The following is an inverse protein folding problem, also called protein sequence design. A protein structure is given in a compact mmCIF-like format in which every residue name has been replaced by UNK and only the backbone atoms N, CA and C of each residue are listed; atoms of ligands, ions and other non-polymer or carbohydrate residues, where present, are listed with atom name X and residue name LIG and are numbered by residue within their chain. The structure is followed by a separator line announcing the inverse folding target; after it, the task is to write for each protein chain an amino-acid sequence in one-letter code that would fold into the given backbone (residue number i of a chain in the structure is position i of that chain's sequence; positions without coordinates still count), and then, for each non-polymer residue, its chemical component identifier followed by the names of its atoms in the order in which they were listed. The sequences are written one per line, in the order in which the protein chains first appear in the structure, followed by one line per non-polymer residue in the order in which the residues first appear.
data_IF_766560326987
#
_entry.id   IF_766560326987
#
_cell.length_a   1.000
_cell.length_b   1.000
_cell.length_c   1.000
_cell.angle_alpha   90.00
_cell.angle_beta   90.00
_cell.angle_gamma   90.00
#
_symmetry.space_group_name_H-M   'P 1'
#
loop_
_entity.id
_entity.type
_entity.pdbx_description
1 polymer ?
#
# COMPACT_ATOMS: atom_id res chain seq x y z
N UNK A 1 13.50 13.06 -22.94
CA UNK A 1 13.04 14.15 -23.92
C UNK A 1 11.59 13.67 -23.49
N UNK A 2 10.59 15.05 -23.11
CA UNK A 2 9.24 14.67 -22.84
C UNK A 2 8.70 14.49 -23.87
N UNK A 3 8.02 13.08 -23.99
CA UNK A 3 6.99 12.72 -24.80
C UNK A 3 5.73 13.22 -23.83
N UNK A 4 5.54 14.16 -24.15
CA UNK A 4 4.29 15.41 -24.63
C UNK A 4 3.08 14.42 -25.18
N UNK A 5 2.30 13.54 -24.19
CA UNK A 5 0.91 13.45 -24.46
C UNK A 5 0.20 13.99 -23.78
N UNK A 6 -0.88 14.45 -24.07
CA UNK A 6 -2.37 14.84 -23.17
C UNK A 6 -2.76 13.55 -22.60
N UNK A 7 -2.51 13.34 -21.06
CA UNK A 7 -3.23 11.84 -20.53
C UNK A 7 -4.28 12.23 -19.75
N UNK A 8 -5.64 11.70 -19.13
CA UNK A 8 -6.54 12.07 -18.20
C UNK A 8 -6.05 11.47 -16.99
N UNK A 9 -6.64 12.26 -16.02
CA UNK A 9 -6.18 11.61 -14.65
C UNK A 9 -8.16 11.65 -14.00
N UNK A 10 -8.37 10.30 -13.59
CA UNK A 10 -9.65 10.22 -13.03
C UNK A 10 -9.53 10.79 -11.60
N UNK A 11 -10.47 10.71 -10.91
CA UNK A 11 -10.67 10.77 -9.18
C UNK A 11 -11.24 9.23 -8.98
N UNK A 12 -10.73 8.97 -8.08
CA UNK A 12 -11.15 7.39 -7.52
C UNK A 12 -12.42 8.13 -6.54
N UNK A 13 -13.59 7.95 -6.79
CA UNK A 13 -14.38 8.39 -5.74
C UNK A 13 -14.65 7.60 -4.56
N UNK A 14 -14.10 7.67 -3.40
CA UNK A 14 -14.81 7.44 -2.31
C UNK A 14 -15.16 8.71 -0.98
N UNK A 15 -16.51 7.49 -0.70
CA UNK A 15 -17.51 8.73 0.40
C UNK A 15 -16.40 8.87 1.86
N UNK A 16 -15.73 10.15 2.19
CA UNK A 16 -15.58 10.16 3.74
C UNK A 16 -15.40 8.95 4.30
N UNK A 17 -14.06 9.67 5.26
CA UNK A 17 -13.79 9.39 6.24
C UNK A 17 -12.29 7.87 5.73
N UNK A 18 -12.08 7.39 5.38
CA UNK A 18 -11.02 6.52 4.80
C UNK A 18 -10.74 6.33 3.65
N UNK A 19 -9.55 6.02 3.11
CA UNK A 19 -9.43 6.03 1.46
C UNK A 19 -9.74 4.76 1.71
N UNK A 20 -10.70 4.56 0.78
CA UNK A 20 -11.55 3.22 0.93
C UNK A 20 -10.86 2.60 -0.28
N UNK A 21 -10.07 2.43 -0.62
CA UNK A 21 -9.37 0.60 -1.29
C UNK A 21 -10.28 -0.17 -0.61
N UNK A 22 -11.21 -0.08 0.09
CA UNK A 22 -11.64 -1.43 0.29
C UNK A 22 -12.62 -2.50 -0.35
N UNK A 23 -12.33 -2.49 -1.66
CA UNK A 23 -12.62 -3.34 -2.93
C UNK A 23 -11.61 -3.67 -3.74
N UNK A 24 -10.49 -2.93 -3.74
CA UNK A 24 -9.38 -3.55 -4.65
C UNK A 24 -8.02 -3.50 -4.34
N UNK A 25 -7.80 -4.82 -3.30
CA UNK A 25 -6.75 -5.22 -2.79
C UNK A 25 -5.39 -4.34 -3.21
N UNK A 26 -5.11 -3.70 -2.78
CA UNK A 26 -3.57 -3.26 -3.71
C UNK A 26 -2.60 -4.07 -3.26
N UNK A 27 -1.74 -3.76 -4.10
CA UNK A 27 -0.45 -4.72 -4.74
C UNK A 27 0.20 -4.47 -3.23
N UNK A 28 -0.19 -3.54 -2.28
CA UNK A 28 0.73 -3.36 -0.70
C UNK A 28 0.07 -3.66 0.29
N UNK A 29 -1.29 -4.21 0.14
CA UNK A 29 -2.52 -4.54 1.21
C UNK A 29 -3.10 -3.00 1.51
N UNK A 30 -3.36 -2.86 2.52
CA UNK A 30 -3.88 -1.29 3.42
C UNK A 30 -2.72 -0.52 3.59
N UNK A 31 -2.55 0.30 3.00
CA UNK A 31 -1.72 1.82 3.29
C UNK A 31 -2.45 2.55 4.18
N UNK A 32 -1.10 3.23 5.02
CA UNK A 32 -2.02 3.74 5.87
C UNK A 32 -1.30 5.55 5.07
N UNK A 33 -2.24 7.02 5.81
CA UNK A 33 -1.97 7.63 5.45
C UNK A 33 -1.04 8.31 6.11
N UNK A 34 -0.41 7.85 7.05
CA UNK A 34 0.62 7.96 7.78
C UNK A 34 2.01 7.84 7.68
N UNK A 35 1.72 6.66 6.74
CA UNK A 35 2.96 5.85 6.12
C UNK A 35 3.46 6.10 4.61
N UNK A 36 4.45 6.36 3.88
CA UNK A 36 4.97 6.82 3.15
C UNK A 36 4.40 5.81 1.68
N UNK A 37 3.28 5.83 0.60
CA UNK A 37 3.66 7.13 -0.06
C UNK A 37 2.51 8.76 0.42
N UNK A 38 2.36 8.57 1.80
CA UNK A 38 0.83 9.04 2.48
C UNK A 38 0.17 9.59 1.70
N UNK A 39 -0.69 8.08 0.97
CA UNK A 39 -1.90 8.02 0.19
C UNK A 39 -1.73 8.98 -1.60
N UNK A 40 0.00 9.29 -1.07
CA UNK A 40 0.18 10.01 -3.14
C UNK A 40 0.78 8.72 -3.92
N UNK A 41 -0.67 8.39 -4.10
CA UNK A 41 -0.79 6.88 -5.06
C UNK A 41 -1.48 7.28 -6.09
N UNK A 42 -1.51 6.24 -7.16
CA UNK A 42 -2.00 6.35 -8.39
C UNK A 42 -2.06 4.57 -9.10
N UNK A 43 -3.47 4.62 -10.04
CA UNK A 43 -3.00 2.71 -10.35
C UNK A 43 -3.46 3.14 -12.29
N UNK A 44 -2.57 2.25 -12.49
CA UNK A 44 -2.18 2.41 -14.25
C UNK A 44 -3.11 1.48 -15.00
N UNK A 45 -3.30 1.61 -16.19
CA UNK A 45 -4.17 0.73 -17.30
C UNK A 45 -3.28 0.01 -17.30
N UNK A 46 -3.99 -1.47 -17.93
CA UNK A 46 -2.94 -3.11 -18.29
C UNK A 46 -2.54 -2.28 -19.47
N UNK A 47 -2.89 -1.85 -20.14
CA UNK A 47 -2.82 -1.31 -21.67
C UNK A 47 -1.62 0.18 -21.73
N UNK A 48 -1.45 0.66 -20.21
CA UNK A 48 -0.24 1.39 -20.25
C UNK A 48 1.02 0.68 -20.30
N UNK A 49 1.82 1.65 -21.44
CA UNK A 49 3.09 1.21 -21.39
C UNK A 49 3.93 0.82 -20.38
N UNK A 50 4.28 1.46 -19.43
CA UNK A 50 4.71 1.59 -17.86
C UNK A 50 4.24 -0.19 -17.23
N UNK A 51 3.08 0.12 -17.16
CA UNK A 51 2.35 -1.30 -16.34
C UNK A 51 2.73 -2.06 -17.59
N UNK A 52 2.61 -2.60 -18.67
CA UNK A 52 3.24 -3.64 -19.71
C UNK A 52 4.18 -3.81 -19.43
N UNK A 53 5.23 -3.37 -19.70
CA UNK A 53 7.04 -3.39 -19.86
C UNK A 53 7.60 -2.98 -18.34
N UNK A 54 6.99 -3.00 -17.12
CA UNK A 54 7.50 -2.75 -15.92
C UNK A 54 7.70 -4.04 -15.50
N UNK A 55 7.92 -4.71 -14.75
CA UNK A 55 8.20 -5.71 -13.73
C UNK A 55 7.01 -5.36 -12.61
N UNK A 56 6.21 -6.62 -11.56
CA UNK A 56 4.98 -6.48 -11.29
C UNK A 56 3.91 -5.44 -11.66
N UNK A 57 4.19 -5.29 -12.99
CA UNK A 57 3.00 -4.74 -14.05
C UNK A 57 2.98 -2.99 -13.65
N UNK A 58 4.36 -2.40 -13.28
CA UNK A 58 4.81 -1.26 -12.51
C UNK A 58 4.15 -0.82 -10.96
N UNK A 59 3.82 -1.80 -10.13
CA UNK A 59 4.02 -1.69 -9.06
C UNK A 59 5.11 -1.20 -8.71
N UNK A 60 5.54 0.24 -7.54
CA UNK A 60 5.96 0.46 -7.09
C UNK A 60 6.88 1.67 -7.73
N UNK A 61 6.94 1.81 -8.74
CA UNK A 61 7.13 2.94 -9.76
C UNK A 61 6.98 4.59 -9.37
N UNK A 62 7.90 5.19 -9.22
CA UNK A 62 6.91 6.48 -8.83
C UNK A 62 6.93 7.55 -9.99
N UNK A 63 6.49 8.12 -10.31
CA UNK A 63 5.86 9.03 -11.76
C UNK A 63 5.27 10.70 -11.16
N UNK A 64 6.24 11.52 -11.75
CA UNK A 64 5.54 13.35 -11.30
C UNK A 64 4.56 13.14 -12.41
N UNK A 65 3.60 13.73 -11.63
CA UNK A 65 2.48 14.41 -13.01
C UNK A 65 2.45 15.82 -12.55
N UNK A 66 2.02 16.56 -13.55
CA UNK A 66 1.90 17.99 -13.85
C UNK A 66 0.93 17.55 -14.44
N UNK A 67 0.55 18.61 -14.34
CA UNK A 67 -1.32 19.02 -14.85
C UNK A 67 -0.94 19.92 -16.35
N UNK A 68 -1.34 19.87 -17.29
CA UNK A 68 -1.49 20.30 -18.41
C UNK A 68 -2.73 21.32 -18.37
N UNK A 69 -2.79 22.62 -18.19
CA UNK A 69 -4.15 23.94 -18.64
C UNK A 69 -4.12 23.92 -19.29
N UNK A 70 -3.09 23.49 -20.83
CA UNK A 70 -3.54 24.33 -22.26
C UNK A 70 -3.68 22.85 -23.43
N UNK A 71 -4.52 23.65 -23.92
CA UNK A 71 -4.60 22.46 -25.24
C UNK A 71 -5.77 21.60 -25.36
N UNK A 72 -5.24 20.95 -24.06
CA UNK A 72 -6.46 19.50 -24.38
C UNK A 72 -8.04 19.45 -24.10
N UNK A 73 -8.28 18.85 -23.75
CA UNK A 73 -9.77 18.38 -23.70
C UNK A 73 -10.41 18.96 -22.43
N UNK A 74 -9.88 19.05 -21.36
CA UNK A 74 -9.95 19.12 -19.73
C UNK A 74 -8.87 20.43 -19.21
N UNK A 75 -9.03 21.37 -20.65
CA UNK A 75 -7.92 22.50 -20.04
C UNK A 75 -8.31 23.54 -19.18
N UNK A 76 -7.60 24.25 -18.13
CA UNK A 76 -8.39 25.05 -17.35
C UNK A 76 -9.15 24.41 -16.64
N UNK A 77 -9.13 23.27 -16.07
CA UNK A 77 -9.32 22.35 -14.71
C UNK A 77 -8.78 22.73 -13.46
N UNK A 78 -7.12 22.82 -13.54
CA UNK A 78 -6.23 22.86 -12.32
C UNK A 78 -6.32 24.09 -11.74
N UNK A 79 -6.04 23.86 -10.47
CA UNK A 79 -5.90 25.24 -9.31
C UNK A 79 -4.71 26.13 -10.07
N UNK A 80 -3.77 25.59 -10.87
CA UNK A 80 -3.03 26.52 -11.87
C UNK A 80 -1.69 25.53 -12.37
N UNK A 81 -1.01 26.35 -13.29
CA UNK A 81 -0.28 25.90 -14.41
C UNK A 81 1.11 25.90 -13.90
N UNK A 82 1.71 24.43 -13.90
CA UNK A 82 2.67 23.89 -13.58
C UNK A 82 2.98 23.33 -12.09
N UNK A 83 1.62 23.33 -11.38
CA UNK A 83 1.49 21.95 -10.41
C UNK A 83 1.95 20.92 -10.80
N UNK A 84 2.27 20.28 -9.78
CA UNK A 84 3.36 18.79 -9.85
C UNK A 84 3.03 17.96 -8.71
N UNK A 85 3.08 16.60 -8.43
CA UNK A 85 2.92 15.72 -8.04
C UNK A 85 3.66 14.25 -7.70
N UNK A 86 4.26 13.81 -7.14
CA UNK A 86 5.01 12.60 -7.43
C UNK A 86 4.41 11.49 -6.90
N UNK A 87 3.79 10.59 -7.58
CA UNK A 87 3.02 9.46 -7.09
C UNK A 87 3.85 8.09 -7.12
N UNK A 88 3.45 7.34 -6.15
CA UNK A 88 3.64 5.85 -6.21
C UNK A 88 2.32 4.69 -7.29
N UNK A 89 3.16 4.15 -7.90
CA UNK A 89 2.15 3.28 -8.66
C UNK A 89 1.65 2.31 -7.41
N UNK A 90 0.56 1.98 -6.99
CA UNK A 90 0.02 0.76 -6.21
C UNK A 90 -1.17 0.22 -6.23
N UNK A 91 -1.53 0.16 -8.06
CA UNK A 91 -2.89 -0.55 -7.45
C UNK A 91 -2.92 -0.77 -9.55
N UNK A 92 -3.89 -1.33 -10.20
CA UNK A 92 -4.04 -1.35 -11.45
C UNK A 92 -5.78 -1.03 -12.14
N UNK A 93 -5.58 -0.17 -12.86
CA UNK A 93 -7.13 0.57 -13.29
C UNK A 93 -7.18 -0.05 -14.66
N UNK A 94 -7.96 -1.35 -14.89
CA UNK A 94 -8.41 -2.37 -16.19
C UNK A 94 -9.76 -1.47 -16.74
N UNK A 95 -10.31 -0.68 -16.13
CA UNK A 95 -11.43 -0.05 -17.28
C UNK A 95 -10.88 1.56 -17.57
N UNK A 96 -9.63 1.92 -17.42
CA UNK A 96 -8.79 3.01 -17.38
C UNK A 96 -7.80 2.89 -19.27
N UNK A 97 -8.40 3.74 -19.80
CA UNK A 97 -7.41 3.60 -21.06
C UNK A 97 -5.91 3.69 -21.01
N UNK A 98 -4.96 3.31 -22.14
CA UNK A 98 -3.77 3.03 -21.90
C UNK A 98 -2.88 4.48 -21.20
N UNK A 99 -3.36 5.68 -21.49
CA UNK A 99 -3.13 6.85 -21.63
C UNK A 99 -3.43 7.85 -20.31
N UNK A 100 -4.60 7.26 -19.08
CA UNK A 100 -4.98 7.27 -17.85
C UNK A 100 -4.20 6.82 -16.97
N UNK A 101 -4.00 8.14 -15.97
CA UNK A 101 -3.53 7.60 -14.38
C UNK A 101 -4.73 7.44 -13.28
N UNK A 102 -5.14 6.79 -12.94
CA UNK A 102 -6.24 6.81 -11.87
C UNK A 102 -5.85 7.32 -10.51
N UNK A 103 -6.00 8.41 -9.59
CA UNK A 103 -5.80 8.59 -8.78
C UNK A 103 -6.36 8.73 -7.58
N UNK A 104 -5.74 8.56 -6.12
CA UNK A 104 -6.62 8.53 -4.85
C UNK A 104 -6.70 10.22 -5.02
N UNK A 105 -8.38 10.62 -4.56
CA UNK A 105 -8.81 11.54 -4.48
C UNK A 105 -8.51 12.75 -3.69
N UNK A 106 -7.19 12.42 -2.91
CA UNK A 106 -6.92 13.67 -1.95
C UNK A 106 -5.46 13.76 -2.63
N UNK A 107 -5.14 13.04 -3.60
CA UNK A 107 -3.82 13.47 -4.58
C UNK A 107 -4.67 14.37 -5.37
N UNK A 108 -5.38 13.59 -6.37
CA UNK A 108 -6.04 14.55 -7.11
C UNK A 108 -6.31 15.83 -7.03
N UNK A 109 -6.90 16.28 -5.74
CA UNK A 109 -7.33 17.28 -4.83
C UNK A 109 -5.90 18.17 -4.61
N UNK A 110 -4.41 17.75 -5.04
CA UNK A 110 -3.51 18.70 -5.19
C UNK A 110 -3.39 19.72 -6.59
N UNK A 111 -3.84 18.80 -7.55
CA UNK A 111 -3.57 19.23 -8.86
C UNK A 111 -4.97 20.31 -9.14
N UNK A 112 -6.17 19.92 -9.07
CA UNK A 112 -7.43 20.35 -9.16
C UNK A 112 -8.97 20.06 -8.58
N UNK A 113 -9.62 20.47 -8.29
CA UNK A 113 -10.97 20.17 -7.80
C UNK A 113 -11.57 18.94 -8.57
N UNK A 114 -11.96 17.63 -7.02
CA UNK A 114 -12.55 16.68 -7.39
C UNK A 114 -13.05 16.65 -8.38
N UNK A 115 -14.50 17.39 -8.10
CA UNK A 115 -16.26 17.88 -8.60
C UNK A 115 -15.71 17.73 -10.38
N UNK A 116 -14.72 18.07 -10.54
CA UNK A 116 -14.25 18.25 -11.98
C UNK A 116 -14.23 16.88 -12.63
N UNK A 117 -13.54 15.42 -11.97
CA UNK A 117 -13.46 14.67 -12.11
C UNK A 117 -11.98 14.31 -12.98
N UNK A 118 -11.93 14.60 -14.24
CA UNK A 118 -11.18 14.68 -15.00
C UNK A 118 -10.18 15.86 -15.22
N UNK A 119 -9.17 15.88 -15.28
CA UNK A 119 -7.87 16.94 -15.47
C UNK A 119 -6.85 16.24 -17.01
N UNK A 120 -6.26 16.97 -17.62
CA UNK A 120 -5.17 16.92 -18.52
C UNK A 120 -3.93 17.07 -17.82
N UNK A 121 -3.18 16.12 -18.18
CA UNK A 121 -1.57 15.63 -17.39
C UNK A 121 -0.93 16.04 -18.56
N UNK A 122 0.71 15.89 -17.95
CA UNK A 122 1.97 14.97 -18.39
C UNK A 122 2.37 14.46 -17.16
N UNK A 123 2.74 13.06 -17.30
CA UNK A 123 3.94 12.60 -16.43
C UNK A 123 5.17 11.75 -17.23
N UNK A 124 5.68 11.31 -15.99
CA UNK A 124 7.15 10.74 -16.57
C UNK A 124 7.85 10.21 -15.42
N UNK A 125 8.13 8.94 -15.24
CA UNK A 125 8.54 8.43 -14.32
C UNK A 125 10.05 9.13 -13.92
N UNK A 126 9.69 8.76 -12.59
CA UNK A 126 11.22 9.69 -11.62
C UNK A 126 11.40 8.40 -10.49
N UNK A 127 12.85 8.81 -10.04
CA UNK A 127 13.16 7.91 -8.66
C UNK A 127 12.23 8.36 -7.57
N UNK A 128 11.60 7.19 -6.98
CA UNK A 128 11.20 6.96 -5.53
C UNK A 128 12.28 7.54 -4.40
N UNK A 129 11.57 8.34 -4.02
CA UNK A 129 12.49 8.66 -2.20
C UNK A 129 11.78 8.43 -1.08
N UNK A 130 11.82 7.21 -0.47
CA UNK A 130 11.16 6.96 1.06
C UNK A 130 11.93 7.51 1.91
N UNK A 131 11.13 8.11 3.11
CA UNK A 131 11.74 9.04 4.21
C UNK A 131 12.64 7.48 4.60
N UNK A 132 12.80 6.76 4.88
CA UNK A 132 13.16 5.16 5.69
C UNK A 132 13.55 4.48 4.58
N UNK A 133 14.63 3.90 5.40
CA UNK A 133 14.90 2.47 5.06
C UNK A 133 13.90 1.79 4.19
N UNK A 134 14.25 0.56 3.34
CA UNK A 134 13.26 -0.56 2.89
C UNK A 134 12.95 -1.46 4.46
N UNK A 135 11.72 -1.77 4.16
CA UNK A 135 11.03 -2.72 5.02
C UNK A 135 10.45 -3.81 4.69
N UNK A 136 10.21 -4.92 5.09
CA UNK A 136 9.74 -6.18 4.77
C UNK A 136 8.39 -6.37 5.48
N UNK A 137 7.65 -6.31 5.33
CA UNK A 137 6.06 -7.17 5.80
C UNK A 137 5.99 -8.17 5.92
N UNK A 138 6.26 -9.28 7.14
CA UNK A 138 6.21 -10.64 7.18
C UNK A 138 4.38 -11.10 7.01
N UNK A 139 3.99 -11.23 5.80
CA UNK A 139 2.33 -11.72 6.34
C UNK A 139 2.80 -13.59 6.92
N UNK A 140 3.97 -14.40 6.21
CA UNK A 140 3.43 -15.63 7.37
C UNK A 140 5.10 -15.84 7.11
N UNK A 141 5.86 -16.91 8.05
CA UNK A 141 7.10 -17.12 8.13
C UNK A 141 7.06 -18.42 8.91
N UNK A 142 6.61 -19.88 8.25
CA UNK A 142 6.37 -21.33 9.14
C UNK A 142 7.29 -22.04 9.52
N UNK A 143 8.73 -21.51 8.70
CA UNK A 143 10.18 -22.28 8.88
C UNK A 143 10.20 -23.09 8.15
N UNK A 144 11.16 -24.18 8.51
CA UNK A 144 11.77 -25.01 7.72
C UNK A 144 10.30 -25.70 6.57
N UNK A 145 10.52 -25.79 5.27
CA UNK A 145 9.58 -26.57 4.49
C UNK A 145 8.30 -26.14 4.77
N UNK A 146 8.13 -25.06 5.20
CA UNK A 146 7.04 -23.99 4.97
C UNK A 146 7.33 -23.07 3.61
N UNK A 147 6.40 -21.99 3.45
CA UNK A 147 5.98 -20.70 3.07
C UNK A 147 7.14 -19.47 3.42
N UNK A 148 7.14 -19.22 3.09
CA UNK A 148 7.52 -17.49 3.38
C UNK A 148 7.23 -16.68 2.80
N UNK A 149 6.34 -15.39 3.08
CA UNK A 149 5.54 -14.68 2.09
C UNK A 149 5.88 -13.42 3.04
N UNK A 150 6.29 -12.44 2.06
CA UNK A 150 6.43 -11.03 2.63
C UNK A 150 6.52 -9.60 1.44
N UNK A 151 5.59 -8.63 2.04
CA UNK A 151 5.54 -7.41 0.93
C UNK A 151 6.83 -6.73 1.17
N UNK A 152 7.29 -6.11 -0.27
CA UNK A 152 8.71 -5.23 0.23
C UNK A 152 7.85 -3.93 -0.26
N UNK A 153 8.57 -2.76 1.14
CA UNK A 153 7.87 -1.32 0.97
C UNK A 153 8.97 -0.69 1.40
N UNK A 154 8.79 0.41 1.31
CA UNK A 154 9.79 1.74 1.56
C UNK A 154 10.85 1.60 0.21
N UNK A 155 10.72 1.56 -1.15
CA UNK A 155 11.62 0.75 -2.22
C UNK A 155 11.71 2.07 -2.81
N UNK A 156 13.31 3.07 -2.35
CA UNK A 156 13.43 3.93 -3.39
C UNK A 156 14.21 3.58 -5.28
N UNK A 157 14.33 4.79 -5.59
CA UNK A 157 15.23 5.09 -6.59
C UNK A 157 14.04 4.31 -7.85
N UNK A 158 14.19 3.38 -8.08
CA UNK A 158 13.44 2.51 -9.32
C UNK A 158 11.90 2.57 -9.12
N UNK A 159 11.75 1.80 -8.33
CA UNK A 159 10.86 1.35 -7.46
C UNK A 159 10.32 0.00 -7.73
N UNK A 160 11.02 -0.38 -8.90
CA UNK A 160 10.37 -1.48 -10.03
C UNK A 160 11.47 -2.69 -9.14
N UNK A 161 10.73 -3.57 -8.43
CA UNK A 161 11.83 -5.08 -8.22
C UNK A 161 11.68 -5.76 -9.08
N UNK A 162 12.55 -6.51 -9.35
CA UNK A 162 12.89 -7.54 -10.25
C UNK A 162 12.74 -9.02 -10.11
N UNK A 163 13.36 -9.04 -8.91
CA UNK A 163 14.17 -10.33 -7.70
C UNK A 163 14.34 -10.03 -6.49
N UNK A 164 13.37 -10.80 -5.05
CA UNK A 164 13.77 -10.96 -3.72
C UNK A 164 14.42 -12.65 -3.88
N UNK A 165 15.37 -12.47 -2.84
CA UNK A 165 16.35 -13.78 -3.12
C UNK A 165 16.42 -13.79 -1.49
N UNK A 166 16.15 -15.03 -0.65
CA UNK A 166 16.29 -15.50 0.91
C UNK A 166 17.54 -16.56 0.79
N UNK A 167 18.14 -16.26 1.57
CA UNK A 167 19.31 -17.06 2.35
C UNK A 167 19.86 -17.75 3.75
N UNK A 168 19.27 -19.00 4.14
CA UNK A 168 20.02 -19.51 5.50
C UNK A 168 21.56 -19.60 5.28
N UNK A 169 22.66 -19.57 6.87
CA UNK A 169 23.64 -19.78 7.05
C UNK A 169 23.92 -20.72 6.31
N UNK A 170 24.97 -21.11 6.11
CA UNK A 170 25.59 -22.50 4.93
C UNK A 170 24.74 -22.50 3.58
N UNK A 171 23.92 -22.12 3.34
CA UNK A 171 22.52 -21.88 1.66
C UNK A 171 23.48 -21.05 0.60
N UNK A 172 22.50 -21.76 -0.25
CA UNK A 172 22.54 -21.02 -1.64
C UNK A 172 21.39 -20.17 -1.90
N UNK A 173 21.41 -18.70 -1.91
CA UNK A 173 20.26 -18.00 -2.64
C UNK A 173 19.17 -18.69 -3.08
N UNK A 174 18.19 -18.66 -2.69
CA UNK A 174 16.83 -19.07 -3.29
C UNK A 174 15.80 -17.70 -3.19
N UNK A 175 15.86 -17.64 -4.97
CA UNK A 175 14.51 -16.81 -5.39
C UNK A 175 13.11 -16.86 -4.93
N UNK A 176 12.35 -16.01 -4.84
CA UNK A 176 10.83 -15.72 -4.71
C UNK A 176 10.38 -15.08 -5.68
N UNK A 177 9.38 -16.14 -5.46
CA UNK A 177 8.14 -15.97 -6.55
C UNK A 177 7.89 -14.85 -6.36
N UNK A 178 7.09 -13.68 -7.09
CA UNK A 178 6.21 -12.58 -7.30
C UNK A 178 5.14 -13.09 -7.26
N UNK A 179 3.95 -12.81 -6.25
CA UNK A 179 2.70 -13.44 -6.48
C UNK A 179 1.76 -12.65 -6.91
N UNK A 180 1.80 -11.30 -6.56
CA UNK A 180 0.87 -10.21 -7.01
C UNK A 180 1.92 -9.28 -6.26
N UNK A 181 1.69 -7.98 -7.58
CA UNK A 181 2.19 -6.30 -6.71
C UNK A 181 3.74 -6.31 -5.74
N UNK A 182 3.40 -6.25 -5.06
CA UNK A 182 4.79 -6.36 -3.98
C UNK A 182 4.67 -7.38 -2.80
N UNK A 183 3.84 -8.31 -3.02
CA UNK A 183 3.96 -9.93 -2.53
C UNK A 183 4.55 -10.76 -3.26
N UNK A 184 5.72 -11.16 -2.38
CA UNK A 184 6.94 -12.14 -2.71
C UNK A 184 7.02 -13.74 -1.52
N UNK A 185 6.79 -14.45 -2.53
CA UNK A 185 6.79 -16.01 -1.67
C UNK A 185 7.49 -17.26 -2.12
N UNK A 186 8.32 -18.02 -1.09
CA UNK A 186 8.94 -19.21 -1.51
C UNK A 186 8.20 -19.85 -0.81
N UNK A 187 7.89 -21.28 -1.56
CA UNK A 187 7.13 -22.46 -0.80
C UNK A 187 8.18 -23.44 0.03
N UNK A 188 8.76 -23.44 0.04
CA UNK A 188 10.36 -24.07 1.02
C UNK A 188 11.22 -23.07 1.85
N UNK A 189 10.97 -22.52 2.01
CA UNK A 189 11.75 -21.84 3.13
C UNK A 189 12.69 -22.71 3.67
N UNK A 190 13.65 -21.31 3.59
CA UNK A 190 15.44 -22.02 4.30
C UNK A 190 14.91 -22.44 5.81
N UNK A 191 15.59 -23.60 6.25
CA UNK A 191 15.70 -24.58 7.49
C UNK A 191 16.48 -23.69 8.79
N UNK A 192 17.36 -22.94 8.40
CA UNK A 192 18.15 -22.16 9.35
C UNK A 192 18.42 -20.61 9.10
N UNK A 193 17.86 -20.51 10.43
CA UNK A 193 18.16 -19.06 10.26
C UNK A 193 19.57 -18.60 11.62
N UNK A 194 19.60 -16.24 10.93
CA UNK A 194 19.02 -15.72 10.80
C UNK A 194 19.02 -16.07 9.09
N UNK A 195 17.85 -15.59 8.63
CA UNK A 195 17.69 -15.71 6.75
C UNK A 195 18.74 -13.87 6.41
N UNK A 196 19.30 -13.80 5.89
CA UNK A 196 19.50 -13.03 4.77
C UNK A 196 18.39 -12.50 3.60
N UNK A 197 18.25 -11.18 3.51
CA UNK A 197 17.52 -10.69 2.49
C UNK A 197 18.51 -9.90 1.42
N UNK A 198 18.00 -10.64 0.01
CA UNK A 198 18.41 -9.75 -1.32
C UNK A 198 17.84 -9.52 -1.90
N UNK A 199 17.71 -7.88 -2.73
CA UNK A 199 16.65 -7.54 -3.95
C UNK A 199 17.61 -6.82 -5.02
N UNK A 200 16.75 -7.10 -5.72
CA UNK A 200 17.36 -6.38 -7.02
C UNK A 200 16.43 -5.51 -8.14
N UNK A 201 16.83 -4.40 -8.88
CA UNK A 201 15.69 -3.72 -9.20
C UNK A 201 16.08 -3.78 -11.09
N UNK A 202 15.09 -3.35 -11.74
CA UNK A 202 15.04 -3.44 -12.71
C UNK A 202 16.21 -2.92 -13.94
N UNK A 203 16.94 -1.91 -12.80
CA UNK A 203 18.55 -1.26 -13.24
C UNK A 203 19.67 -2.28 -13.14
N UNK A 204 19.26 -3.76 -12.52
CA UNK A 204 20.07 -4.94 -12.21
C UNK A 204 20.81 -4.11 -10.42
N UNK A 205 20.98 -3.06 -10.26
CA UNK A 205 21.15 -2.26 -8.76
C UNK A 205 20.40 -3.33 -7.69
N UNK A 206 21.32 -3.88 -6.75
CA UNK A 206 21.19 -4.98 -5.90
C UNK A 206 21.42 -4.79 -4.60
N UNK A 207 20.58 -4.74 -2.96
CA UNK A 207 21.27 -4.49 -2.01
C UNK A 207 20.33 -5.75 -1.25
N UNK A 208 21.84 -6.16 0.28
CA UNK A 208 21.55 -7.20 0.97
C UNK A 208 21.96 -6.76 2.43
N UNK A 209 20.41 -7.12 2.88
CA UNK A 209 20.04 -7.36 4.04
C UNK A 209 20.48 -8.54 4.85
N UNK A 210 21.82 -8.58 6.05
CA UNK A 210 21.90 -9.89 6.33
C UNK A 210 20.80 -10.08 7.77
N UNK A 211 20.78 -11.49 7.82
CA UNK A 211 20.37 -11.54 9.10
C UNK A 211 18.88 -11.04 9.40
N UNK A 212 18.15 -10.87 8.01
CA UNK A 212 16.69 -9.86 8.19
C UNK A 212 15.90 -10.37 9.22
N UNK A 213 15.50 -11.80 8.92
CA UNK A 213 14.74 -12.57 9.69
C UNK A 213 15.48 -13.62 10.25
N UNK A 214 15.24 -12.98 11.99
CA UNK A 214 16.07 -13.90 12.86
C UNK A 214 15.65 -15.31 13.42
N UNK A 215 14.18 -15.23 13.26
CA UNK A 215 13.74 -16.66 13.79
C UNK A 215 12.34 -17.20 13.05
N UNK A 216 12.03 -18.14 12.64
CA UNK A 216 10.89 -18.71 12.12
C UNK A 216 9.75 -18.16 13.07
N UNK A 217 8.71 -17.96 12.13
CA UNK A 217 6.97 -17.89 13.01
C UNK A 217 7.12 -16.27 13.50
N UNK A 218 8.29 -15.34 13.01
CA UNK A 218 7.76 -13.65 12.53
C UNK A 218 6.90 -13.42 11.45
N UNK A 219 6.37 -12.50 12.13
CA UNK A 219 5.48 -11.97 10.87
C UNK A 219 5.58 -10.08 11.22
N UNK A 220 4.52 -9.49 10.67
CA UNK A 220 4.78 -8.46 10.61
C UNK A 220 6.29 -7.64 9.47
N UNK A 221 6.20 -5.88 9.85
CA UNK A 221 6.78 -4.92 9.55
C UNK A 221 8.40 -5.41 10.44
N UNK A 222 9.89 -5.60 9.24
CA UNK A 222 10.82 -5.55 9.86
C UNK A 222 11.61 -4.92 9.16
N UNK A 223 12.39 -4.16 9.86
CA UNK A 223 13.22 -3.02 8.97
C UNK A 223 14.63 -3.86 8.03
N UNK A 224 14.96 -3.29 6.97
CA UNK A 224 15.92 -4.31 6.24
C UNK A 224 17.50 -3.50 6.94
N UNK A 225 17.44 -2.11 6.72
CA UNK A 225 18.90 -1.14 7.03
C UNK A 225 19.47 -1.42 6.19
N UNK A 226 18.47 -1.22 4.80
CA UNK A 226 19.45 -1.29 3.30
C UNK A 226 18.27 -0.22 2.42
N UNK A 227 19.04 0.47 1.27
CA UNK A 227 18.14 1.43 0.53
C UNK A 227 19.13 1.48 -0.87
N UNK A 228 17.99 1.33 -1.96
CA UNK A 228 18.55 1.55 -3.57
C UNK A 228 19.10 2.67 -3.25
N UNK A 229 20.62 3.46 -3.89
CA UNK A 229 21.28 4.25 -4.49
C UNK A 229 20.56 5.36 -5.02
N UNK A 230 19.59 6.09 -5.16
CA UNK A 230 19.21 7.24 -5.82
C UNK A 230 19.63 7.98 -7.46
N UNK A 231 19.70 7.12 -8.62
CA UNK A 231 20.32 6.85 -9.39
C UNK A 231 19.74 8.41 -10.08
N UNK A 232 20.33 9.75 -10.90
CA UNK A 232 19.58 10.69 -11.84
C UNK A 232 19.27 11.86 -10.84
N UNK A 233 19.46 12.15 -9.74
CA UNK A 233 18.99 13.14 -9.04
C UNK A 233 20.02 14.47 -9.75
N UNK A 234 20.54 14.68 -10.58
CA UNK A 234 20.95 16.34 -11.01
C UNK A 234 20.20 17.27 -11.49
N UNK A 235 18.97 17.19 -10.87
CA UNK A 235 18.23 18.43 -11.03
C UNK A 235 16.89 18.64 -9.96
N UNK A 236 17.43 19.46 -9.51
CA UNK A 236 16.42 19.94 -8.43
C UNK A 236 14.81 19.44 -8.51
N UNK A 237 14.66 18.21 -8.24
CA UNK A 237 13.01 18.79 -7.43
C UNK A 237 13.11 19.18 -6.53
N UNK A 238 12.39 20.35 -6.34
CA UNK A 238 13.01 20.87 -4.72
C UNK A 238 10.98 20.53 -4.34
N UNK A 239 11.56 18.95 -2.89
CA UNK A 239 10.04 18.87 -2.25
C UNK A 239 9.30 19.82 -2.01
N UNK A 240 7.88 19.63 -2.72
CA UNK A 240 7.16 20.55 -2.19
C UNK A 240 6.61 20.12 -0.66
N UNK A 241 6.74 21.66 -0.10
CA UNK A 241 6.55 21.54 0.98
C UNK A 241 5.34 21.38 1.46
N UNK A 242 4.39 20.72 1.63
CA UNK A 242 3.32 20.69 1.70
C UNK A 242 2.56 19.06 2.74
N UNK A 243 3.84 18.81 3.19
CA UNK A 243 2.89 18.06 4.15
C UNK A 243 2.97 19.02 5.94
N UNK A 244 2.34 18.46 6.37
CA UNK A 244 2.56 19.06 7.86
C UNK A 244 3.07 18.33 8.34
N UNK A 245 4.16 18.93 8.55
CA UNK A 245 5.11 18.16 9.59
C UNK A 245 4.70 18.64 11.11
N UNK A 246 4.06 17.35 12.22
CA UNK A 246 3.81 17.52 13.30
C UNK A 246 4.83 17.84 14.04
N UNK A 247 4.76 18.97 15.07
CA UNK A 247 5.86 19.67 15.78
C UNK A 247 6.67 18.02 16.55
N UNK A 248 7.66 17.62 16.30
CA UNK A 248 8.29 17.00 17.12
C UNK A 248 8.29 17.81 18.38
N UNK A 249 7.89 17.04 19.37
CA UNK A 249 8.74 17.86 20.64
C UNK A 249 9.84 17.25 21.53
N UNK A 250 10.99 18.13 20.96
CA UNK A 250 12.47 18.05 21.43
C UNK A 250 12.18 18.16 23.42
N UNK A 251 12.45 16.62 23.47
CA UNK A 251 13.15 16.45 25.03
C UNK A 251 13.87 15.58 25.07
N UNK A 252 14.96 16.67 25.37
CA UNK A 252 16.13 16.75 26.16
C UNK A 252 16.12 15.56 27.59
N UNK A 253 17.03 14.68 26.92
CA UNK A 253 17.23 13.65 28.42
C UNK A 253 18.52 14.62 29.42
N UNK A 254 18.04 14.78 30.11
CA UNK A 254 18.48 14.66 31.74
C UNK A 254 18.48 14.11 32.64
N UNK A 255 19.41 13.19 33.02
CA UNK A 255 19.38 12.39 34.17
C UNK A 255 19.05 12.63 35.49
N UNK A 256 18.54 11.78 36.20
CA UNK A 256 18.52 11.56 37.60
C UNK A 256 17.58 10.40 38.04
N UNK A 257 18.63 9.39 38.73
CA UNK A 257 18.30 8.36 39.67
C UNK A 257 17.35 8.44 40.84
N UNK A 258 16.60 7.42 40.94
CA UNK A 258 16.56 6.85 42.11
C UNK A 258 15.45 5.86 42.54
N UNK A 259 16.01 4.35 42.65
CA UNK A 259 14.83 3.29 43.26
C UNK A 259 13.52 3.21 43.84
N UNK A 260 12.77 2.18 43.42
CA UNK A 260 12.82 0.98 44.62
C UNK A 260 11.71 0.17 43.61
N UNK A 261 12.10 -1.00 44.11
CA UNK A 261 10.51 -2.20 44.23
C UNK A 261 10.57 -3.07 45.58
N UNK A 262 9.64 -3.56 45.76
CA UNK A 262 8.85 -4.43 45.29
C UNK A 262 7.72 -4.79 45.51
N UNK A 263 6.72 -5.29 44.38
CA UNK A 263 5.58 -6.22 44.97
C UNK A 263 5.19 -7.19 46.38
N UNK A 264 4.04 -7.66 46.60
CA UNK A 264 3.48 -8.71 46.19
C UNK A 264 2.04 -8.82 46.11
N UNK A 265 1.52 -9.51 44.80
CA UNK A 265 -0.19 -10.21 44.62
C UNK A 265 -0.69 -10.55 45.88
N UNK A 266 -1.88 -11.16 45.66
CA UNK A 266 -2.67 -12.51 45.72
C UNK A 266 -4.30 -12.41 45.24
N UNK A 267 -4.46 -13.54 44.21
CA UNK A 267 -5.78 -13.72 44.21
C UNK A 267 -5.85 -14.99 44.61
N UNK A 268 -7.19 -15.82 44.79
CA UNK A 268 -8.77 -15.75 44.06
C UNK A 268 -9.95 -16.38 45.36
N UNK A 269 -10.75 -15.99 45.26
CA UNK A 269 -11.60 -17.44 44.45
C UNK A 269 -13.04 -17.16 43.87
N UNK A 270 -13.63 -18.56 43.08
CA UNK A 270 -14.77 -18.28 42.17
C UNK A 270 -16.24 -18.70 43.15
N UNK A 271 -16.92 -17.99 41.95
CA UNK A 271 -18.35 -18.04 42.54
C UNK A 271 -19.01 -18.28 41.34
N UNK A 272 -20.17 -19.41 40.86
CA UNK A 272 -20.67 -19.62 39.82
C UNK A 272 -22.50 -18.95 40.23
N UNK A 273 -22.81 -18.51 39.22
CA UNK A 273 -24.49 -18.67 38.70
C UNK A 273 -25.18 -18.15 37.55
N UNK A 274 -25.47 -18.21 36.60
CA UNK A 274 -26.94 -18.31 36.03
C UNK A 274 -27.80 -18.74 36.87
N UNK A 275 -29.60 -18.14 36.52
CA UNK A 275 -30.13 -18.16 35.68
C UNK A 275 -31.32 -16.99 34.97
N UNK A 276 -31.76 -17.57 33.55
CA UNK A 276 -33.33 -17.17 32.98
C UNK A 276 -33.96 -15.60 33.35
N UNK A 277 -34.51 -15.27 32.32
CA UNK A 277 -35.32 -14.79 31.50
C UNK A 277 -36.97 -13.96 32.37
N UNK A 278 -37.03 -13.02 31.22
CA UNK A 278 -38.18 -12.63 31.10
C UNK A 278 -38.13 -11.72 29.96
N UNK A 279 -39.19 -11.44 28.76
CA UNK A 279 -40.20 -12.09 28.70
C UNK A 279 -41.34 -10.57 28.08
N UNK A 280 -42.06 -10.38 27.39
CA UNK A 280 -43.65 -9.43 27.16
C UNK A 280 -42.32 -7.82 27.07
N UNK A 281 -43.04 -7.11 25.82
CA UNK A 281 -44.08 -7.59 24.44
C UNK A 281 -44.72 -6.38 24.12
N UNK A 282 -44.43 -6.35 22.61
CA UNK A 282 -45.66 -5.85 21.95
C UNK A 282 -46.04 -4.48 21.91
N UNK A 283 -46.08 -3.90 20.67
CA UNK A 283 -47.15 -3.07 19.87
C UNK A 283 -46.51 -1.28 19.48
N UNK A 284 -46.29 -0.82 18.28
CA UNK A 284 -47.44 -1.18 17.20
C UNK A 284 -46.77 0.22 15.89
N UNK A 285 -47.01 -0.85 14.75
CA UNK A 285 -46.64 0.33 13.27
C UNK A 285 -47.96 0.88 13.28
N UNK A 286 -48.14 2.30 12.12
CA UNK A 286 -47.83 2.06 10.67
C UNK A 286 -47.30 3.02 9.78
N UNK A 287 -47.71 2.38 8.42
CA UNK A 287 -47.39 2.98 7.51
C UNK A 287 -48.13 3.37 6.62
N UNK A 288 -48.24 4.41 5.67
CA UNK A 288 -47.08 4.32 4.55
C UNK A 288 -46.67 5.52 3.81
N UNK A 289 -45.67 5.28 2.92
CA UNK A 289 -45.38 6.20 1.80
C UNK A 289 -44.32 5.95 1.17
N UNK A 290 -44.39 5.03 -0.33
CA UNK A 290 -43.33 4.38 -0.81
C UNK A 290 -42.34 5.09 -1.59
N UNK A 291 -41.16 4.80 -1.50
CA UNK A 291 -39.66 4.67 -2.56
C UNK A 291 -39.46 2.51 -2.70
N UNK A 292 -39.15 2.97 -4.10
CA UNK A 292 -38.81 2.07 -4.83
C UNK A 292 -37.63 1.55 -4.08
N UNK A 293 -37.93 -0.18 -4.81
CA UNK A 293 -36.77 -0.82 -4.64
C UNK A 293 -35.37 -0.91 -4.46
N UNK A 294 -34.47 -1.00 -3.93
CA UNK A 294 -32.98 -1.40 -3.59
C UNK A 294 -32.85 -2.44 -2.93
N UNK A 295 -32.62 -3.47 -4.18
CA UNK A 295 -32.21 -4.81 -3.96
C UNK A 295 -30.79 -5.12 -2.33
N UNK A 296 -31.16 -5.58 -1.56
CA UNK A 296 -30.83 -6.03 -0.10
C UNK A 296 -29.43 -6.56 -0.32
N UNK A 297 -28.12 -6.27 -0.64
CA UNK A 297 -26.93 -7.42 -0.84
C UNK A 297 -26.52 -7.92 0.80
N UNK A 298 -27.23 -9.33 1.17
CA UNK A 298 -26.95 -9.33 2.16
C UNK A 298 -25.04 -9.64 2.74
N UNK A 299 -24.58 -9.94 3.57
CA UNK A 299 -23.19 -9.43 4.32
C UNK A 299 -22.78 -10.59 4.43
N UNK A 300 -21.94 -10.75 3.47
CA UNK A 300 -20.95 -11.94 3.71
C UNK A 300 -19.82 -11.27 4.60
N UNK A 301 -19.44 -11.82 5.94
CA UNK A 301 -18.74 -11.75 6.63
C UNK A 301 -17.50 -12.83 6.26
N UNK A 302 -15.95 -11.82 6.53
CA UNK A 302 -14.79 -12.49 7.39
C UNK A 302 -14.95 -14.57 7.02
N UNK A 303 -14.37 -14.84 6.03
CA UNK A 303 -13.85 -16.05 6.61
C UNK A 303 -12.95 -16.69 4.75
N UNK A 304 -11.82 -16.48 4.69
CA UNK A 304 -10.70 -16.99 3.70
C UNK A 304 -10.49 -18.38 3.79
N UNK A 305 -11.00 -19.30 3.75
CA UNK A 305 -10.75 -20.42 3.43
C UNK A 305 -11.79 -21.63 2.09
N UNK A 306 -11.16 -21.70 0.98
CA UNK A 306 -11.57 -22.28 0.18
C UNK A 306 -12.57 -23.13 0.15
N UNK A 307 -12.89 -22.58 -1.27
CA UNK A 307 -14.40 -22.91 -2.24
C UNK A 307 -14.80 -21.90 -3.37
N UNK A 308 -14.58 -22.58 -4.60
CA UNK A 308 -14.91 -21.41 -5.82
C UNK A 308 -16.42 -21.49 -5.61
N UNK A 309 -16.85 -20.04 -5.61
CA UNK A 309 -18.19 -19.48 -6.10
C UNK A 309 -18.82 -20.03 -7.51
N UNK A 310 -19.57 -20.74 -7.09
CA UNK A 310 -20.57 -21.12 -8.59
C UNK A 310 -21.39 -20.44 -8.71
N UNK A 311 -21.49 -20.04 -9.96
CA UNK A 311 -22.68 -19.25 -11.24
C UNK A 311 -23.93 -19.44 -10.70
N UNK A 312 -25.10 -19.19 -10.85
CA UNK A 312 -26.23 -19.70 -10.07
C UNK A 312 -27.10 -19.44 -12.02
N UNK A 313 -27.05 -20.67 -12.61
CA UNK A 313 -27.90 -20.04 -14.39
C UNK A 313 -29.00 -20.03 -13.89
N UNK A 314 -29.01 -18.26 -14.33
CA UNK A 314 -30.37 -18.06 -15.21
C UNK A 314 -31.99 -17.95 -14.02
N UNK A 315 -32.06 -16.75 -13.81
CA UNK A 315 -33.84 -15.76 -14.00
C UNK A 315 -33.45 -14.52 -13.74
#
# INVERSE_FOLDING_TARGET
MWHLQLRIMEAMRTDSTLAVLHSVPTWYGALDKSVWPYWVVGALSPSNSYYAAGPMNGCGQCFQIVCENSGGQFAGRCYGDGRSVTIMVSDSCPECEADHIDLQVLTYEQLGPQDLGRIDIQYRRVPCTPPIDMLVDVDGNHGAGYWLRMNVQEVADRGAITNVEVRGPGGSWMQLNNKYGAAWEVDNSPSSYPLDLRITQDDGQQVTSYSALTQPGSTGKTQTNMQFKVTGSTGGVTPISGYPSTPGSSSSASSSATTTAPSPSPSPPSGTQSPELGGYGDTASPAPYGHTNIGVWQQCGEYLHDHPCMADPGA
#
